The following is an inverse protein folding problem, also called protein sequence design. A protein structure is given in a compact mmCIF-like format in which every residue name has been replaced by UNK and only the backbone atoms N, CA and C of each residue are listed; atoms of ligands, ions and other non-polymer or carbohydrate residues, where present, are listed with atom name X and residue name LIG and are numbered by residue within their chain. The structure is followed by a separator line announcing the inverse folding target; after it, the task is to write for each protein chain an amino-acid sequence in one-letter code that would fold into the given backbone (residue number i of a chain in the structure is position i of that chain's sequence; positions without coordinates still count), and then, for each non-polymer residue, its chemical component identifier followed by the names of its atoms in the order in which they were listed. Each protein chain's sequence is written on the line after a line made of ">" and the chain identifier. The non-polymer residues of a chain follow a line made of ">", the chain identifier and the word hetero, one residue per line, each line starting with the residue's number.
data_IF_802544675931
#
_entry.id   IF_802544675931
#
_cell.length_a   1.000
_cell.length_b   1.000
_cell.length_c   1.000
_cell.angle_alpha   90.00
_cell.angle_beta   90.00
_cell.angle_gamma   90.00
#
_symmetry.space_group_name_H-M   'P 1'
#
loop_
_entity.id
_entity.type
_entity.pdbx_description
1 polymer ?
#
# COMPACT_ATOMS: atom_id res chain seq x y z
N UNK A 1 48.18 16.46 8.13
CA UNK A 1 46.45 17.87 7.72
C UNK A 1 46.19 16.19 6.92
N UNK A 2 44.95 16.06 7.05
CA UNK A 2 44.39 14.81 6.04
C UNK A 2 43.55 15.73 5.01
N UNK A 3 44.02 15.54 3.61
CA UNK A 3 43.31 16.09 2.63
C UNK A 3 41.61 15.73 2.69
N UNK A 4 41.06 16.29 2.80
CA UNK A 4 39.34 15.97 2.52
C UNK A 4 38.91 16.15 0.62
N UNK A 5 39.15 14.96 0.01
CA UNK A 5 38.76 15.43 -1.34
C UNK A 5 37.36 16.17 -1.16
N UNK A 6 37.22 17.25 -1.70
CA UNK A 6 36.12 18.00 -1.75
C UNK A 6 34.83 16.88 -3.35
N UNK A 7 35.65 16.55 -3.60
CA UNK A 7 34.21 15.48 -4.84
C UNK A 7 34.75 14.33 -4.76
N UNK A 8 34.79 13.62 -3.41
CA UNK A 8 34.00 12.25 -2.01
C UNK A 8 32.53 12.27 -3.44
N UNK A 9 32.46 11.68 -4.24
CA UNK A 9 31.23 11.32 -4.49
C UNK A 9 30.28 10.83 -2.96
N UNK A 10 29.16 11.97 -2.89
CA UNK A 10 28.39 11.18 -1.91
C UNK A 10 27.98 9.90 -1.47
N UNK A 11 28.69 9.52 -0.69
CA UNK A 11 28.73 8.13 -0.14
C UNK A 11 27.33 7.59 -0.20
N UNK A 12 26.56 7.13 -1.32
CA UNK A 12 25.30 6.41 -1.21
C UNK A 12 25.42 5.79 0.01
N UNK A 13 24.74 6.29 1.10
CA UNK A 13 24.35 5.62 2.49
C UNK A 13 24.13 4.05 2.01
N UNK A 14 24.86 3.38 2.38
CA UNK A 14 24.39 1.39 1.73
C UNK A 14 23.64 1.51 2.40
N UNK A 15 22.60 1.42 2.19
CA UNK A 15 21.16 0.94 2.82
C UNK A 15 20.87 -1.03 2.88
N UNK A 16 22.13 -1.29 2.60
CA UNK A 16 22.63 -2.73 2.84
C UNK A 16 22.94 -3.26 3.99
N UNK A 17 22.35 -1.94 5.12
CA UNK A 17 22.03 -2.38 6.58
C UNK A 17 21.12 -2.40 7.17
N UNK A 18 19.93 -2.36 5.87
CA UNK A 18 18.49 -2.37 5.83
C UNK A 18 17.79 -3.70 5.58
N UNK A 19 18.63 -5.12 6.06
CA UNK A 19 17.91 -6.13 5.23
C UNK A 19 17.90 -7.50 6.39
N UNK A 20 18.27 -7.67 7.80
CA UNK A 20 18.35 -8.50 8.22
C UNK A 20 16.49 -8.65 9.04
N UNK A 21 15.89 -8.15 8.64
CA UNK A 21 14.74 -8.71 9.61
C UNK A 21 14.57 -9.95 9.69
N UNK A 22 14.13 -10.38 10.75
CA UNK A 22 14.42 -11.95 11.00
C UNK A 22 13.21 -12.69 10.47
N UNK A 23 12.27 -11.71 10.41
CA UNK A 23 10.87 -12.34 9.50
C UNK A 23 11.30 -12.92 7.98
N UNK A 24 12.35 -12.36 7.51
CA UNK A 24 12.75 -13.05 6.07
C UNK A 24 13.67 -13.97 6.13
N UNK A 25 14.59 -14.56 7.61
CA UNK A 25 15.18 -15.19 7.17
C UNK A 25 15.15 -16.79 6.60
N UNK A 26 13.36 -16.98 7.75
CA UNK A 26 13.18 -18.70 7.26
C UNK A 26 12.13 -18.43 5.88
N UNK A 27 12.02 -17.47 5.11
CA UNK A 27 11.21 -17.49 4.09
C UNK A 27 11.70 -17.69 3.01
N UNK A 28 11.37 -18.61 2.12
CA UNK A 28 11.67 -19.29 0.72
C UNK A 28 11.91 -18.34 -0.06
N UNK A 29 12.34 -18.18 -1.43
CA UNK A 29 12.16 -17.36 -2.07
C UNK A 29 10.91 -17.22 -2.78
N UNK A 30 9.67 -18.35 -3.36
CA UNK A 30 8.65 -18.37 -3.78
C UNK A 30 7.57 -17.65 -2.84
N UNK A 31 7.69 -17.86 -1.51
CA UNK A 31 7.15 -17.44 -0.15
C UNK A 31 7.70 -16.06 -0.55
N UNK A 32 8.69 -15.39 -0.45
CA UNK A 32 8.80 -13.96 -0.67
C UNK A 32 8.66 -13.31 -2.44
N UNK A 33 8.43 -13.80 -3.23
CA UNK A 33 7.76 -13.14 -4.35
C UNK A 33 6.25 -13.23 -4.25
N UNK A 34 5.69 -14.34 -3.37
CA UNK A 34 4.27 -14.02 -3.45
C UNK A 34 3.69 -12.87 -2.13
N UNK A 35 5.02 -12.53 -1.40
CA UNK A 35 4.54 -11.56 -0.85
C UNK A 35 4.54 -10.02 -1.22
N UNK A 36 5.83 -10.28 -2.42
CA UNK A 36 5.71 -9.07 -2.62
C UNK A 36 4.68 -8.61 -3.75
N UNK A 37 4.16 -9.37 -4.31
CA UNK A 37 3.10 -9.19 -5.35
C UNK A 37 1.83 -8.88 -4.51
N UNK A 38 1.63 -9.46 -3.32
CA UNK A 38 0.65 -9.27 -2.23
C UNK A 38 0.68 -7.80 -2.11
N UNK A 39 1.98 -7.18 -1.43
CA UNK A 39 1.98 -5.81 -1.57
C UNK A 39 1.68 -4.95 -2.59
N UNK A 40 2.37 -4.84 -3.36
CA UNK A 40 1.78 -4.43 -4.76
C UNK A 40 0.56 -4.33 -4.74
N UNK A 41 -0.58 -5.50 -4.26
CA UNK A 41 -1.86 -5.40 -4.54
C UNK A 41 -2.58 -4.42 -3.69
N UNK A 42 -1.83 -3.94 -1.98
CA UNK A 42 -2.44 -3.65 -1.01
C UNK A 42 -2.32 -2.07 -1.26
N UNK A 43 -1.26 -1.54 -2.37
CA UNK A 43 -0.53 -0.61 -2.36
C UNK A 43 -1.41 0.34 -3.50
N UNK A 44 -1.44 -0.66 -4.88
CA UNK A 44 -2.69 -0.55 -5.53
C UNK A 44 -4.24 -0.40 -5.35
N UNK A 45 -4.65 -0.86 -4.16
CA UNK A 45 -5.89 -0.77 -4.10
C UNK A 45 -5.95 0.58 -2.85
N UNK A 46 -4.94 0.75 -2.11
CA UNK A 46 -4.61 2.10 -1.44
C UNK A 46 -4.72 3.23 -2.27
N UNK A 47 -4.48 3.27 -3.35
CA UNK A 47 -3.79 4.01 -4.49
C UNK A 47 -5.69 4.09 -5.15
N UNK A 48 -6.09 3.27 -5.28
CA UNK A 48 -7.60 3.32 -6.08
C UNK A 48 -8.57 4.35 -4.82
N UNK A 49 -8.36 3.94 -3.84
CA UNK A 49 -9.46 4.40 -2.64
C UNK A 49 -8.83 6.11 -2.42
N UNK A 50 -7.55 6.13 -2.59
CA UNK A 50 -6.59 7.96 -3.12
C UNK A 50 -7.72 8.31 -4.01
N UNK A 51 -7.67 7.88 -5.32
CA UNK A 51 -8.37 8.14 -6.27
C UNK A 51 -9.91 8.79 -6.33
N UNK A 52 -10.53 7.16 -5.73
CA UNK A 52 -11.96 7.82 -5.38
C UNK A 52 -12.41 9.01 -3.98
N UNK A 53 -11.31 9.02 -3.47
CA UNK A 53 -11.60 10.24 -2.33
C UNK A 53 -11.24 11.83 -2.79
N UNK A 54 -10.40 11.72 -3.91
CA UNK A 54 -9.85 12.90 -5.11
C UNK A 54 -11.32 13.43 -5.55
N UNK A 55 -11.79 12.24 -6.29
CA UNK A 55 -12.63 12.34 -7.18
C UNK A 55 -14.21 13.08 -6.06
N UNK A 56 -14.03 12.10 -5.12
CA UNK A 56 -15.37 12.37 -4.59
C UNK A 56 -15.29 14.27 -3.95
N UNK A 57 -14.30 14.34 -3.61
CA UNK A 57 -13.98 16.18 -3.22
C UNK A 57 -14.23 16.73 -4.24
N UNK A 58 -13.99 16.67 -6.13
CA UNK A 58 -13.94 17.09 -6.76
C UNK A 58 -15.89 17.53 -7.55
N UNK A 59 -16.45 16.14 -6.94
CA UNK A 59 -18.05 15.95 -7.27
C UNK A 59 -18.80 16.71 -6.69
N UNK A 60 -18.53 16.31 -5.06
CA UNK A 60 -19.25 16.99 -4.09
C UNK A 60 -19.49 18.47 -4.36
N UNK A 61 -18.83 20.01 -4.47
CA UNK A 61 -19.12 20.75 -4.45
C UNK A 61 -20.23 20.94 -5.93
N UNK A 62 -19.84 20.23 -6.98
CA UNK A 62 -20.10 20.47 -8.23
C UNK A 62 -22.05 19.84 -8.18
N UNK A 63 -22.22 18.67 -7.56
CA UNK A 63 -23.86 18.24 -6.85
C UNK A 63 -23.92 19.45 -6.61
N UNK A 64 -23.56 20.17 -5.27
CA UNK A 64 -24.18 20.71 -3.83
C UNK A 64 -24.30 22.52 -4.94
N UNK A 65 -23.71 22.31 -6.01
CA UNK A 65 -23.77 23.87 -7.02
C UNK A 65 -24.97 23.74 -8.24
N UNK A 66 -25.29 22.60 -8.44
CA UNK A 66 -26.36 21.91 -9.64
C UNK A 66 -27.87 22.45 -9.23
N UNK A 67 -28.01 22.51 -7.76
CA UNK A 67 -29.49 22.92 -7.31
C UNK A 67 -30.40 22.04 -7.24
N UNK A 68 -29.83 20.85 -7.66
CA UNK A 68 -30.45 18.87 -8.19
C UNK A 68 -30.48 18.20 -6.74
N UNK A 69 -29.84 18.47 -5.72
CA UNK A 69 -29.53 17.77 -4.67
C UNK A 69 -30.15 18.48 -3.34
N UNK A 70 -31.01 17.93 -2.37
CA UNK A 70 -31.06 18.51 -0.93
C UNK A 70 -29.51 18.18 -0.44
N UNK A 71 -29.69 19.35 0.51
CA UNK A 71 -28.58 19.33 1.67
C UNK A 71 -28.08 18.27 2.62
N UNK A 72 -29.20 16.73 2.46
CA UNK A 72 -29.35 15.51 2.98
C UNK A 72 -28.08 14.62 2.85
N UNK A 73 -28.22 14.96 1.49
CA UNK A 73 -27.46 13.68 0.41
C UNK A 73 -25.72 14.39 0.08
N UNK A 74 -25.62 15.53 0.14
CA UNK A 74 -24.49 16.25 0.72
C UNK A 74 -23.49 15.81 1.73
N UNK A 75 -24.76 15.87 2.49
CA UNK A 75 -24.16 14.97 4.03
C UNK A 75 -23.51 14.06 3.97
N UNK A 76 -24.36 12.98 3.51
CA UNK A 76 -24.25 11.59 3.61
C UNK A 76 -23.06 11.11 2.44
N UNK A 77 -22.57 12.33 1.42
CA UNK A 77 -21.43 11.85 0.69
C UNK A 77 -20.30 12.53 1.54
N UNK A 78 -20.56 13.61 1.88
CA UNK A 78 -19.53 14.28 3.23
C UNK A 78 -19.22 12.91 4.18
N UNK A 79 -20.00 12.17 4.83
CA UNK A 79 -19.91 11.20 5.44
C UNK A 79 -19.25 10.17 5.11
N UNK A 80 -19.32 9.90 4.00
CA UNK A 80 -18.71 8.58 2.72
C UNK A 80 -17.56 9.04 2.84
N UNK A 81 -16.70 10.43 2.25
CA UNK A 81 -16.03 10.75 2.22
C UNK A 81 -15.03 10.87 3.30
N UNK A 82 -15.05 10.93 4.62
CA UNK A 82 -14.42 10.62 5.73
C UNK A 82 -14.27 9.38 6.21
N UNK A 83 -14.90 8.67 5.66
CA UNK A 83 -14.94 7.15 6.01
C UNK A 83 -14.11 6.48 5.37
N UNK A 84 -13.56 6.97 3.94
CA UNK A 84 -12.63 6.74 2.87
C UNK A 84 -11.44 7.21 3.83
N UNK A 85 -11.35 8.70 4.08
CA UNK A 85 -10.22 9.18 4.17
C UNK A 85 -9.79 8.25 5.75
N UNK A 86 -10.78 7.99 6.40
CA UNK A 86 -10.33 7.05 7.48
C UNK A 86 -9.83 5.75 7.48
N UNK A 87 -10.14 5.32 6.27
CA UNK A 87 -9.60 3.52 5.78
C UNK A 87 -8.28 4.34 4.77
N UNK A 88 -7.72 4.66 4.09
CA UNK A 88 -7.06 5.64 3.63
C UNK A 88 -5.50 5.39 4.30
N UNK A 89 -6.08 6.62 5.77
CA UNK A 89 -4.86 6.49 6.63
C UNK A 89 -4.54 5.35 7.38
N UNK A 90 -5.63 4.10 7.65
CA UNK A 90 -5.33 2.94 8.38
C UNK A 90 -4.72 1.54 7.52
N UNK A 91 -5.06 1.90 6.21
CA UNK A 91 -4.23 1.35 5.25
C UNK A 91 -2.74 2.08 5.34
N UNK A 92 -2.64 3.23 4.68
CA UNK A 92 -1.11 4.05 4.60
C UNK A 92 -0.12 3.45 5.70
N UNK A 93 -1.13 3.28 7.50
CA UNK A 93 -0.69 3.35 8.57
C UNK A 93 -0.47 1.42 8.94
N UNK A 94 -0.93 0.57 7.81
CA UNK A 94 -1.01 -0.75 7.85
C UNK A 94 -1.20 -1.29 9.16
N UNK A 95 -2.19 -0.80 9.84
CA UNK A 95 -2.65 -1.08 11.05
C UNK A 95 -3.98 -2.07 11.45
N UNK A 96 -3.93 -2.64 12.43
CA UNK A 96 -4.79 -4.01 12.42
C UNK A 96 -6.63 -3.79 11.88
N UNK A 97 -6.28 -2.48 12.59
CA UNK A 97 -8.04 -1.56 11.99
C UNK A 97 -7.95 -1.44 10.90
N UNK A 98 -7.03 -0.33 10.25
CA UNK A 98 -7.00 -0.42 8.96
C UNK A 98 -7.85 -1.65 7.81
N UNK A 99 -6.77 -2.83 7.96
CA UNK A 99 -7.57 -4.07 7.27
C UNK A 99 -9.09 -4.38 7.60
N UNK A 100 -9.52 -4.29 8.70
CA UNK A 100 -10.68 -4.10 9.15
C UNK A 100 -11.96 -3.34 8.29
N UNK A 101 -11.50 -2.21 8.51
CA UNK A 101 -12.08 -0.71 7.96
C UNK A 101 -11.74 -0.98 5.77
N UNK A 102 -10.85 -1.55 6.12
CA UNK A 102 -10.39 -1.63 4.38
C UNK A 102 -11.62 -2.93 4.07
N UNK A 103 -11.89 -3.71 4.56
CA UNK A 103 -12.79 -4.93 4.10
C UNK A 103 -13.87 -4.30 4.19
N UNK A 104 -14.60 -3.65 5.27
CA UNK A 104 -15.54 -3.08 5.33
C UNK A 104 -16.08 -1.83 3.91
N UNK A 105 -15.10 -1.25 3.95
CA UNK A 105 -15.39 -0.04 2.79
C UNK A 105 -15.34 -0.77 1.17
N UNK A 106 -14.46 -2.34 1.43
CA UNK A 106 -14.40 -3.04 -0.08
C UNK A 106 -15.99 -3.34 -0.19
N UNK A 107 -16.37 -4.18 0.61
CA UNK A 107 -18.15 -4.70 0.27
C UNK A 107 -18.96 -3.34 0.34
N UNK A 108 -18.76 -2.12 1.45
CA UNK A 108 -19.63 -0.89 0.64
C UNK A 108 -19.01 -0.28 -0.68
N UNK A 109 -17.88 -1.02 -1.08
CA UNK A 109 -18.18 -0.41 -2.52
C UNK A 109 -18.84 -1.63 -3.52
N UNK A 110 -19.00 -2.69 -3.33
CA UNK A 110 -19.38 -3.38 -4.09
C UNK A 110 -21.03 -3.14 -4.53
N UNK A 111 -21.62 -2.31 -3.84
CA UNK A 111 -22.88 -2.09 -4.16
C UNK A 111 -22.96 -1.07 -4.85
N UNK A 112 -21.84 -0.21 -4.93
CA UNK A 112 -21.09 0.80 -6.63
C UNK A 112 -21.17 0.17 -7.88
N UNK A 113 -22.06 -0.21 -8.75
CA UNK A 113 -21.80 -0.83 -9.58
C UNK A 113 -21.44 0.21 -11.29
N UNK A 114 -20.49 0.03 -11.98
CA UNK A 114 -19.42 -1.10 -12.18
C UNK A 114 -18.26 -0.96 -11.65
N UNK A 115 -17.77 0.31 -11.14
CA UNK A 115 -16.64 0.43 -10.85
C UNK A 115 -16.59 0.40 -9.28
N UNK A 116 -17.24 0.64 -8.65
CA UNK A 116 -17.30 -0.36 -7.20
C UNK A 116 -17.21 -1.82 -6.71
N UNK A 117 -17.77 -2.40 -7.77
CA UNK A 117 -17.69 -4.17 -7.69
C UNK A 117 -16.19 -3.86 -8.27
N UNK A 118 -15.25 -3.44 -8.92
CA UNK A 118 -13.77 -3.43 -9.73
C UNK A 118 -13.02 -3.41 -8.58
N UNK A 119 -13.32 -2.05 -7.38
CA UNK A 119 -12.71 -2.15 -6.42
C UNK A 119 -12.70 -2.83 -5.37
N UNK A 120 -13.99 -2.85 -4.98
CA UNK A 120 -14.45 -3.75 -3.84
C UNK A 120 -14.01 -5.38 -4.03
N UNK A 121 -14.06 -6.10 -4.96
CA UNK A 121 -13.47 -7.26 -5.44
C UNK A 121 -12.20 -7.41 -5.16
N UNK A 122 -11.28 -6.42 -5.78
CA UNK A 122 -9.85 -6.46 -5.53
C UNK A 122 -9.43 -6.03 -4.22
N UNK A 123 -9.84 -4.86 -3.88
CA UNK A 123 -10.14 -5.05 -2.30
C UNK A 123 -10.12 -5.87 -1.54
N UNK A 124 -11.55 -6.60 -1.02
CA UNK A 124 -11.25 -8.24 -0.49
C UNK A 124 -10.46 -9.33 -0.77
N UNK A 125 -10.23 -9.19 -2.32
CA UNK A 125 -9.05 -10.27 -2.22
C UNK A 125 -7.66 -10.00 -1.59
N UNK A 126 -7.06 -8.65 -1.71
CA UNK A 126 -5.45 -8.13 -1.40
C UNK A 126 -5.56 -8.18 0.39
N UNK A 127 -7.10 -7.83 1.17
CA UNK A 127 -7.06 -7.44 2.31
C UNK A 127 -7.32 -9.19 2.76
N UNK A 128 -7.83 -10.16 2.11
CA UNK A 128 -8.26 -11.42 2.95
C UNK A 128 -6.85 -11.80 2.50
N UNK A 129 -6.06 -11.95 1.50
CA UNK A 129 -4.64 -12.80 1.48
C UNK A 129 -3.95 -12.06 2.11
N UNK A 130 -3.68 -11.00 2.71
CA UNK A 130 -2.60 -10.30 3.53
C UNK A 130 -2.65 -10.19 4.58
N UNK A 131 -2.63 -11.38 5.68
CA UNK A 131 -3.06 -10.88 6.98
C UNK A 131 -1.35 -10.20 7.77
N UNK A 132 -0.59 -10.80 7.34
CA UNK A 132 0.71 -10.71 7.19
C UNK A 132 1.49 -9.09 7.27
N UNK A 133 0.81 -8.56 6.29
CA UNK A 133 1.06 -7.10 5.96
C UNK A 133 0.79 -6.09 6.87
N UNK A 134 0.03 -6.72 7.79
CA UNK A 134 -0.50 -5.69 8.59
C UNK A 134 -0.26 -5.83 10.53
N UNK A 135 0.22 -5.11 11.18
CA UNK A 135 0.32 -5.47 12.52
C UNK A 135 1.73 -4.81 12.63
N UNK A 136 2.01 -5.25 14.22
CA UNK A 136 3.56 -4.71 14.99
C UNK A 136 4.37 -5.35 14.09
N UNK A 137 4.70 -6.72 13.51
CA UNK A 137 5.48 -7.40 12.22
C UNK A 137 5.63 -7.36 11.29
N UNK A 138 4.95 -6.08 10.59
CA UNK A 138 4.57 -5.28 9.28
C UNK A 138 6.03 -5.69 8.51
N UNK A 139 5.76 -6.26 7.46
CA UNK A 139 6.87 -5.94 6.65
C UNK A 139 6.62 -4.82 5.22
N UNK A 140 7.62 -4.43 5.17
CA UNK A 140 6.96 -2.81 4.29
C UNK A 140 7.84 -2.91 2.72
N UNK A 141 7.21 -3.12 1.65
CA UNK A 141 7.50 -3.31 0.40
C UNK A 141 8.62 -2.97 -0.10
N UNK A 142 9.35 -1.77 1.08
CA UNK A 142 10.99 -1.03 0.39
C UNK A 142 12.01 -2.43 0.98
N UNK A 143 11.07 -2.90 2.21
CA UNK A 143 12.24 -4.12 2.89
C UNK A 143 12.18 -5.30 1.60
N UNK A 144 10.84 -5.87 1.64
CA UNK A 144 10.83 -6.94 0.19
C UNK A 144 11.31 -6.57 -0.99
N UNK A 145 11.70 -5.39 -1.19
CA UNK A 145 12.70 -4.86 -2.69
C UNK A 145 13.79 -4.96 -2.46
N UNK A 146 14.11 -4.84 -1.08
CA UNK A 146 15.81 -4.83 -0.96
C UNK A 146 15.94 -6.06 -0.62
N UNK A 147 15.57 -7.04 -0.11
CA UNK A 147 15.69 -7.99 -0.02
C UNK A 147 15.97 -9.57 -1.09
N UNK A 148 14.90 -8.68 -1.79
CA UNK A 148 14.70 -9.59 -3.08
C UNK A 148 15.92 -8.64 -4.23
N UNK A 149 16.49 -7.49 -3.78
CA UNK A 149 17.59 -7.28 -4.97
C UNK A 149 18.93 -7.94 -4.27
N UNK A 150 18.64 -8.18 -2.89
CA UNK A 150 20.32 -8.95 -2.44
C UNK A 150 20.32 -10.15 -2.76
N UNK A 151 18.93 -11.17 -2.91
CA UNK A 151 19.52 -12.49 -2.97
C UNK A 151 19.34 -12.83 -4.36
N UNK A 152 19.02 -11.83 -5.24
CA UNK A 152 19.93 -11.27 -6.70
C UNK A 152 20.82 -11.33 -6.76
N UNK A 153 21.49 -10.35 -5.78
CA UNK A 153 22.75 -10.65 -6.06
C UNK A 153 23.82 -11.23 -5.90
N UNK A 154 23.44 -12.03 -4.50
CA UNK A 154 23.94 -12.83 -3.79
C UNK A 154 23.88 -14.29 -4.87
N UNK A 155 23.08 -14.93 -5.70
CA UNK A 155 23.09 -15.65 -6.75
C UNK A 155 23.67 -15.14 -7.95
N UNK A 156 24.01 -14.08 -8.10
CA UNK A 156 25.28 -13.47 -9.24
C UNK A 156 26.47 -14.24 -8.95
N UNK A 157 26.71 -13.55 -7.55
CA UNK A 157 27.99 -13.81 -7.17
C UNK A 157 28.23 -15.20 -7.05
N UNK A 158 27.28 -16.18 -6.47
CA UNK A 158 27.74 -17.65 -6.22
C UNK A 158 27.96 -18.30 -8.08
N UNK A 159 27.36 -17.67 -8.91
CA UNK A 159 27.29 -18.42 -10.05
C UNK A 159 28.65 -18.10 -10.80
N UNK A 160 29.45 -16.97 -10.00
CA UNK A 160 30.81 -16.54 -10.72
C UNK A 160 31.70 -17.26 -10.16
N UNK A 161 31.76 -18.02 -8.99
CA UNK A 161 32.47 -18.63 -8.19
C UNK A 161 32.77 -19.72 -8.49
N UNK A 162 31.75 -20.90 -8.96
CA UNK A 162 31.61 -21.95 -9.55
C UNK A 162 31.33 -22.26 -11.17
#
# INVERSE_FOLDING_TARGET
>A
MSDLNPYAAPQVVDDAAFSANPNFADLDDKALKKLYHRSSNVNFIAGLIMLAIVFLVAIIPTLSNSGGYEWWMTAIFCVVLVLYVVTAVGLVKRTNWGRTLGIIVSALSLINIPIGTIIGIAGLAAFISSPNLFGAGRVTHRELKAEFKERKRMKKLRAKQG
#
